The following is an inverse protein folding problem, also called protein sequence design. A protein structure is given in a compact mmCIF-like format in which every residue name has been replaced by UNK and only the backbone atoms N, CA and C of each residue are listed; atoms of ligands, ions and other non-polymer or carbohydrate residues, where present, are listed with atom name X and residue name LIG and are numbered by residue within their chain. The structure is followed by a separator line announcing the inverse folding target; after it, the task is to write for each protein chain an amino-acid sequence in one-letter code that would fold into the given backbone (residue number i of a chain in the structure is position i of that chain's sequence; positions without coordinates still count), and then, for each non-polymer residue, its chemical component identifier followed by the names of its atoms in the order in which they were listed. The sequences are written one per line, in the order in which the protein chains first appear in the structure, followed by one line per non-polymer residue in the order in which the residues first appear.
data_IF_465420487872
#
_entry.id   IF_465420487872
#
_cell.length_a   1.000
_cell.length_b   1.000
_cell.length_c   1.000
_cell.angle_alpha   90.00
_cell.angle_beta   90.00
_cell.angle_gamma   90.00
#
_symmetry.space_group_name_H-M   'P 1'
#
loop_
_entity.id
_entity.type
_entity.pdbx_description
1 polymer ?
#
# COMPACT_ATOMS: atom_id res chain seq x y z
N UNK A 1 11.01 34.16 -0.57
CA UNK A 1 11.17 33.26 -0.05
C UNK A 1 11.02 32.85 0.97
N UNK A 2 10.59 33.80 2.23
CA UNK A 2 10.51 33.37 3.01
C UNK A 2 9.63 32.69 3.49
N UNK A 3 9.22 31.64 4.45
CA UNK A 3 8.18 30.52 4.86
C UNK A 3 7.80 29.06 4.02
N UNK A 4 9.22 28.83 3.22
CA UNK A 4 8.69 27.65 2.53
C UNK A 4 9.20 26.84 3.42
N UNK A 5 8.73 25.34 3.39
CA UNK A 5 9.30 24.15 4.41
C UNK A 5 9.72 23.68 3.32
N UNK A 6 10.78 23.48 3.73
CA UNK A 6 12.14 22.61 2.64
C UNK A 6 11.67 21.41 2.96
N UNK A 7 11.25 20.15 1.93
CA UNK A 7 11.35 18.98 2.02
C UNK A 7 12.28 18.58 3.10
N UNK A 8 11.55 17.52 4.13
CA UNK A 8 12.37 17.19 5.34
C UNK A 8 12.16 16.03 5.45
N UNK A 9 13.04 15.04 4.90
CA UNK A 9 13.50 13.46 4.37
C UNK A 9 13.31 12.96 5.63
N UNK A 10 13.76 13.37 6.82
CA UNK A 10 13.60 12.37 8.47
C UNK A 10 12.47 12.73 9.16
N UNK A 11 11.59 14.28 8.72
CA UNK A 11 10.24 14.31 9.14
C UNK A 11 9.43 13.65 8.44
N UNK A 12 9.43 13.28 7.01
CA UNK A 12 8.81 12.34 6.39
C UNK A 12 8.87 11.10 6.56
N UNK A 13 10.19 10.44 6.87
CA UNK A 13 10.17 9.16 6.72
C UNK A 13 9.81 8.66 8.34
N UNK A 14 9.68 9.52 9.48
CA UNK A 14 9.53 9.43 10.77
C UNK A 14 7.79 9.35 10.39
N UNK A 15 7.19 10.15 9.73
CA UNK A 15 5.95 10.48 9.61
C UNK A 15 5.41 8.74 8.80
N UNK A 16 6.01 8.73 7.68
CA UNK A 16 5.66 7.45 7.05
C UNK A 16 6.16 5.79 8.18
N UNK A 17 6.50 5.86 8.88
CA UNK A 17 6.35 5.18 10.07
C UNK A 17 5.42 4.46 10.79
N UNK A 18 5.20 5.70 11.59
CA UNK A 18 4.19 6.38 12.81
C UNK A 18 3.06 5.90 12.02
N UNK A 19 2.51 6.72 10.55
CA UNK A 19 1.28 6.30 9.66
C UNK A 19 1.05 5.13 9.41
N UNK A 20 1.95 4.42 9.08
CA UNK A 20 1.81 3.16 8.23
C UNK A 20 1.11 2.14 9.59
N UNK A 21 2.22 2.03 10.50
CA UNK A 21 1.63 1.32 11.86
C UNK A 21 0.43 1.89 12.49
N UNK A 22 0.47 2.82 12.38
CA UNK A 22 -1.35 3.31 12.72
C UNK A 22 -2.28 2.95 12.18
N UNK A 23 -2.09 2.98 10.69
CA UNK A 23 -3.40 2.19 9.85
C UNK A 23 -3.11 0.81 10.00
N UNK A 24 -2.16 0.27 9.68
CA UNK A 24 -2.22 -1.15 10.37
C UNK A 24 -2.92 -2.15 11.01
N UNK A 25 -2.39 -1.51 12.40
CA UNK A 25 -2.94 -1.80 13.56
C UNK A 25 -4.92 -1.93 14.04
N UNK A 26 -4.75 -0.81 12.37
CA UNK A 26 -6.44 -0.93 12.88
C UNK A 26 -7.34 -2.20 12.18
N UNK A 27 -6.41 -2.99 11.63
CA UNK A 27 -6.54 -4.42 11.05
C UNK A 27 -6.78 -5.93 12.14
N UNK A 28 -5.89 -5.23 13.71
CA UNK A 28 -5.98 -6.64 14.34
C UNK A 28 -7.42 -7.28 14.39
N UNK A 29 -8.43 -6.35 14.00
CA UNK A 29 -10.02 -7.60 14.75
C UNK A 29 -10.03 -8.74 13.68
N UNK A 30 -10.74 -8.82 14.12
CA UNK A 30 -11.71 -10.56 13.96
C UNK A 30 -12.45 -10.06 13.00
N UNK A 31 -12.99 -9.29 12.47
CA UNK A 31 -13.90 -8.90 11.11
C UNK A 31 -12.42 -8.36 9.79
N UNK A 32 -11.39 -8.74 10.20
CA UNK A 32 -9.90 -8.75 9.18
C UNK A 32 -9.69 -10.24 9.20
N UNK A 33 -9.28 -11.14 9.84
CA UNK A 33 -8.72 -12.21 9.69
C UNK A 33 -9.72 -13.88 10.20
N UNK A 34 -10.88 -13.48 10.39
CA UNK A 34 -11.51 -14.16 11.04
C UNK A 34 -11.25 -15.07 12.10
N UNK A 35 -11.11 -16.44 11.86
CA UNK A 35 -10.30 -17.34 12.88
C UNK A 35 -8.76 -17.66 12.41
N UNK A 36 -7.80 -16.73 11.05
CA UNK A 36 -6.98 -16.56 10.91
C UNK A 36 -5.69 -15.90 11.89
N UNK A 37 -5.05 -16.73 12.72
CA UNK A 37 -4.11 -16.72 13.45
C UNK A 37 -2.19 -16.02 13.56
N UNK A 38 -2.26 -16.57 12.50
CA UNK A 38 -0.54 -16.99 12.02
C UNK A 38 -0.42 -16.63 10.47
N UNK A 39 -1.28 -15.49 10.52
CA UNK A 39 -1.45 -14.76 8.74
C UNK A 39 -0.82 -13.29 8.95
N UNK A 40 -0.37 -13.11 7.60
CA UNK A 40 0.11 -11.47 7.43
C UNK A 40 -0.11 -11.21 5.58
N UNK A 41 -0.57 -10.16 5.52
CA UNK A 41 -0.21 -9.37 4.08
C UNK A 41 0.42 -8.46 4.28
N UNK A 42 1.05 -8.48 2.63
CA UNK A 42 1.94 -7.27 2.46
C UNK A 42 0.72 -6.05 1.58
N UNK A 43 1.03 -5.25 3.02
CA UNK A 43 0.04 -3.84 1.95
C UNK A 43 1.13 -2.64 1.67
N UNK A 44 0.89 -1.68 0.81
CA UNK A 44 1.64 -1.12 0.03
C UNK A 44 0.73 0.45 0.95
N UNK A 45 0.88 0.98 0.90
CA UNK A 45 0.39 2.24 1.18
C UNK A 45 0.84 3.93 0.24
N UNK A 46 0.38 4.50 -0.24
CA UNK A 46 0.62 5.82 -0.97
C UNK A 46 0.42 6.75 -0.31
N UNK A 47 1.42 7.54 0.11
CA UNK A 47 1.22 9.01 1.02
C UNK A 47 1.81 9.80 -0.39
N UNK A 48 1.70 11.53 0.19
CA UNK A 48 2.30 12.42 -0.29
C UNK A 48 2.46 13.26 0.79
N UNK A 49 3.62 13.69 1.12
CA UNK A 49 3.69 15.06 1.67
C UNK A 49 3.13 16.34 1.54
N UNK A 50 2.42 16.71 2.33
CA UNK A 50 2.12 18.04 2.43
C UNK A 50 2.47 18.88 3.96
N UNK A 51 2.52 20.17 3.93
CA UNK A 51 3.27 20.78 4.93
C UNK A 51 3.85 20.37 5.99
N UNK A 52 4.27 19.43 6.16
CA UNK A 52 4.46 18.37 7.19
C UNK A 52 3.92 17.69 7.81
N UNK A 53 2.67 17.34 6.94
CA UNK A 53 1.85 16.09 7.22
C UNK A 53 1.72 14.81 5.93
N UNK A 54 1.66 13.91 6.09
CA UNK A 54 1.26 12.99 5.18
C UNK A 54 -0.33 13.01 4.92
N UNK A 55 -1.05 12.93 3.58
CA UNK A 55 -1.84 12.26 3.38
C UNK A 55 -1.78 11.15 1.96
N UNK A 56 -2.55 10.00 2.84
CA UNK A 56 -2.99 8.90 2.44
C UNK A 56 -3.65 8.80 1.20
N UNK A 57 -2.88 8.41 -0.10
CA UNK A 57 -3.97 8.40 -1.36
C UNK A 57 -4.61 7.05 -1.76
N UNK A 58 -3.76 5.73 -1.16
CA UNK A 58 -4.33 4.28 -1.93
C UNK A 58 -3.65 3.49 -1.36
N UNK A 59 -4.65 2.54 -0.76
CA UNK A 59 -4.20 1.15 -0.43
C UNK A 59 -3.67 0.03 -1.48
N UNK A 60 -2.85 -0.86 -1.33
CA UNK A 60 -2.89 -1.78 -1.69
C UNK A 60 -2.15 -2.97 -1.82
N UNK A 61 -3.25 -4.53 -1.79
CA UNK A 61 -2.70 -5.49 -1.40
C UNK A 61 -1.91 -6.69 -2.31
N UNK A 62 -2.46 -6.09 -3.52
CA UNK A 62 -1.56 -6.92 -4.61
C UNK A 62 -0.38 -5.91 -5.11
N UNK A 63 0.40 -6.03 -4.83
CA UNK A 63 1.79 -5.33 -4.60
C UNK A 63 3.15 -6.09 -5.11
N UNK A 64 3.15 -5.04 -6.87
CA UNK A 64 4.34 -5.79 -7.32
C UNK A 64 5.68 -5.78 -6.18
N UNK A 65 6.39 -6.65 -6.00
CA UNK A 65 7.29 -6.64 -5.58
C UNK A 65 8.74 -6.65 -6.90
N UNK A 66 9.17 -5.80 -7.00
CA UNK A 66 10.47 -5.97 -7.27
C UNK A 66 12.08 -5.69 -6.67
N UNK A 67 13.02 -6.14 -7.85
CA UNK A 67 14.17 -5.71 -7.42
C UNK A 67 14.33 -4.93 -6.34
N UNK A 68 14.07 -3.73 -6.70
CA UNK A 68 14.20 -2.28 -6.68
C UNK A 68 13.54 -1.86 -5.55
N UNK A 69 12.31 -2.82 -4.59
CA UNK A 69 12.50 -2.74 -3.74
C UNK A 69 13.23 -3.21 -2.21
N UNK A 70 13.70 -4.26 -2.60
CA UNK A 70 14.63 -4.80 -1.51
C UNK A 70 15.40 -3.74 -0.19
N UNK A 71 15.64 -2.73 -0.75
CA UNK A 71 16.49 -1.94 0.41
C UNK A 71 15.25 -1.45 1.32
N UNK A 72 14.18 -1.26 1.18
CA UNK A 72 12.89 -0.85 1.78
C UNK A 72 12.37 -1.90 2.45
N UNK A 73 12.34 -3.20 2.27
CA UNK A 73 12.13 -4.56 2.72
C UNK A 73 12.89 -4.76 4.13
N UNK A 74 12.47 -4.35 5.76
CA UNK A 74 13.12 -5.36 6.48
C UNK A 74 12.98 -6.88 6.87
N UNK A 75 14.07 -7.41 6.23
CA UNK A 75 13.90 -8.89 6.27
C UNK A 75 14.47 -9.14 7.97
N UNK A 76 15.20 -8.26 8.50
CA UNK A 76 15.36 -8.60 10.06
C UNK A 76 14.33 -8.48 10.63
N UNK A 77 13.64 -7.59 10.55
CA UNK A 77 12.57 -7.36 11.69
C UNK A 77 11.44 -8.77 11.04
N UNK A 78 10.98 -9.17 9.91
CA UNK A 78 10.48 -10.48 9.41
C UNK A 78 11.04 -11.27 10.50
N UNK A 79 12.20 -11.75 10.33
CA UNK A 79 13.13 -12.64 10.94
C UNK A 79 12.81 -12.87 12.24
N UNK A 80 12.59 -11.69 12.95
CA UNK A 80 12.86 -11.68 14.34
C UNK A 80 11.67 -11.83 14.83
N UNK A 81 10.49 -11.40 14.01
CA UNK A 81 8.98 -11.69 14.72
C UNK A 81 8.74 -13.11 14.58
N UNK A 82 9.84 -14.15 12.92
CA UNK A 82 8.88 -15.46 13.32
C UNK A 82 9.76 -16.45 14.01
N UNK A 83 10.70 -15.81 14.75
CA UNK A 83 11.67 -16.39 15.97
C UNK A 83 11.43 -16.00 17.02
N UNK A 84 10.74 -14.62 17.73
CA UNK A 84 10.10 -14.56 18.54
C UNK A 84 8.79 -15.54 18.73
N UNK A 85 7.55 -16.01 17.88
CA UNK A 85 6.69 -16.33 17.46
C UNK A 85 6.99 -18.06 17.27
N UNK A 86 8.16 -18.60 17.70
CA UNK A 86 8.67 -19.83 17.20
C UNK A 86 7.96 -20.78 15.75
N UNK A 87 8.01 -20.16 15.07
CA UNK A 87 7.51 -20.28 13.47
C UNK A 87 8.90 -21.29 13.09
N UNK A 88 8.46 -22.33 12.93
CA UNK A 88 9.38 -23.39 12.37
C UNK A 88 8.93 -23.34 11.01
N UNK A 89 8.20 -22.70 9.67
CA UNK A 89 7.55 -22.57 8.66
C UNK A 89 7.02 -21.55 8.19
N UNK A 90 6.96 -21.15 6.91
CA UNK A 90 6.39 -19.48 6.41
C UNK A 90 5.52 -20.29 5.21
N UNK A 91 5.09 -20.31 4.84
CA UNK A 91 4.58 -20.37 3.20
C UNK A 91 4.41 -18.88 2.95
N UNK A 92 4.97 -18.45 1.77
CA UNK A 92 4.38 -17.74 1.10
C UNK A 92 3.39 -17.73 -0.72
N UNK A 93 2.46 -17.31 -0.33
CA UNK A 93 1.08 -16.96 -1.17
C UNK A 93 1.27 -16.16 -2.27
N UNK A 94 1.69 -16.87 -3.30
CA UNK A 94 1.98 -15.74 -4.79
C UNK A 94 1.35 -16.25 -5.89
N UNK A 95 0.97 -15.40 -6.35
CA UNK A 95 0.39 -15.29 -7.97
C UNK A 95 0.97 -15.87 -9.16
N UNK A 96 0.73 -17.53 -8.91
CA UNK A 96 1.44 -18.20 -9.86
C UNK A 96 1.45 -17.54 -11.19
N UNK A 97 0.34 -16.77 -11.56
CA UNK A 97 0.43 -16.42 -13.58
C UNK A 97 1.32 -14.84 -13.38
N UNK A 98 1.75 -14.84 -12.28
CA UNK A 98 2.70 -13.05 -11.62
C UNK A 98 4.13 -13.52 -11.79
N UNK A 99 4.36 -14.85 -10.80
CA UNK A 99 5.24 -15.64 -10.02
C UNK A 99 6.28 -16.16 -11.14
N UNK A 100 5.79 -16.48 -12.01
CA UNK A 100 6.45 -17.78 -12.90
C UNK A 100 6.27 -16.95 -14.55
N UNK A 101 6.49 -15.86 -14.68
CA UNK A 101 5.96 -15.16 -16.01
C UNK A 101 7.46 -15.57 -17.25
N UNK A 102 8.16 -16.72 -16.60
CA UNK A 102 9.21 -17.24 -17.81
C UNK A 102 10.84 -16.30 -17.32
N UNK A 103 11.66 -17.20 -18.07
CA UNK A 103 13.20 -16.44 -18.41
C UNK A 103 13.31 -15.75 -19.10
N UNK A 104 13.71 -14.37 -18.48
CA UNK A 104 14.06 -13.19 -19.33
C UNK A 104 12.99 -11.87 -19.15
N UNK A 105 11.85 -12.19 -18.87
CA UNK A 105 11.04 -10.99 -18.33
C UNK A 105 10.78 -10.26 -16.47
N UNK A 106 11.54 -9.52 -16.44
CA UNK A 106 11.67 -7.97 -15.65
C UNK A 106 10.71 -8.71 -14.50
N UNK A 107 9.66 -9.48 -14.67
CA UNK A 107 8.63 -8.69 -13.98
C UNK A 107 7.43 -9.93 -13.51
N UNK A 108 8.65 -10.87 -12.65
CA UNK A 108 8.00 -11.74 -11.25
C UNK A 108 7.83 -10.99 -9.86
N UNK A 109 6.51 -10.91 -9.81
CA UNK A 109 6.28 -10.19 -8.89
C UNK A 109 5.59 -11.37 -7.60
N UNK A 110 6.24 -11.66 -6.03
CA UNK A 110 7.60 -11.14 -5.75
C UNK A 110 8.84 -11.06 -6.86
N UNK A 111 10.02 -10.62 -7.08
CA UNK A 111 11.19 -10.64 -7.56
C UNK A 111 11.45 -11.59 -7.15
N UNK A 112 12.39 -12.50 -7.98
CA UNK A 112 12.85 -13.87 -7.62
C UNK A 112 14.20 -13.47 -6.73
N UNK A 113 14.77 -12.01 -6.74
CA UNK A 113 15.93 -11.66 -6.11
C UNK A 113 15.48 -11.63 -4.55
N UNK A 114 13.88 -10.77 -4.59
CA UNK A 114 13.76 -10.82 -3.25
C UNK A 114 13.44 -12.19 -2.45
N UNK A 115 12.50 -13.05 -3.52
CA UNK A 115 12.10 -14.13 -2.48
C UNK A 115 13.38 -14.87 -2.61
N UNK A 116 14.69 -15.16 -2.84
CA UNK A 116 15.74 -15.64 -2.44
C UNK A 116 15.89 -15.13 -1.54
N UNK A 117 16.40 -13.63 -1.42
CA UNK A 117 16.89 -13.50 0.02
C UNK A 117 16.21 -13.56 1.36
N UNK A 118 14.82 -13.69 0.96
CA UNK A 118 13.57 -13.92 2.05
C UNK A 118 13.91 -15.57 2.34
N UNK A 119 13.44 -16.07 1.49
CA UNK A 119 14.44 -17.65 1.80
C UNK A 119 15.71 -18.12 2.61
N UNK A 120 16.87 -16.94 1.81
CA UNK A 120 18.07 -17.42 2.60
C UNK A 120 18.07 -16.79 4.09
N UNK A 121 17.61 -15.73 4.38
CA UNK A 121 17.36 -15.14 5.73
C UNK A 121 16.07 -15.99 6.52
N UNK A 122 15.14 -16.56 6.10
CA UNK A 122 14.00 -17.80 7.03
C UNK A 122 15.82 -19.12 7.14
N UNK A 123 15.86 -19.49 6.30
CA UNK A 123 16.78 -20.93 6.57
C UNK A 123 18.19 -20.54 7.50
N UNK A 124 18.60 -19.41 7.31
CA UNK A 124 19.92 -19.29 8.40
C UNK A 124 19.02 -19.63 9.65
N UNK A 125 17.91 -19.35 9.97
CA UNK A 125 17.26 -19.02 10.99
C UNK A 125 16.47 -20.35 11.73
N UNK A 126 17.02 -21.82 10.64
CA UNK A 126 16.06 -22.93 10.39
C UNK A 126 14.87 -22.79 10.22
N UNK A 127 14.19 -21.79 9.54
CA UNK A 127 12.98 -21.60 9.64
C UNK A 127 12.39 -22.12 7.62
N UNK A 128 11.96 -23.12 7.67
CA UNK A 128 11.49 -23.66 6.50
C UNK A 128 10.73 -22.42 5.47
N UNK A 129 10.82 -22.60 4.19
CA UNK A 129 10.06 -21.48 3.62
C UNK A 129 9.36 -21.89 2.33
N UNK A 130 8.20 -21.96 1.83
CA UNK A 130 7.41 -23.21 0.95
C UNK A 130 6.60 -22.11 0.13
N UNK A 131 6.63 -22.25 -0.86
CA UNK A 131 5.07 -21.42 -1.81
C UNK A 131 4.07 -22.45 -1.79
N UNK A 132 3.38 -21.04 -1.84
CA UNK A 132 1.59 -21.87 -2.20
C UNK A 132 1.00 -20.71 -3.34
N UNK A 133 0.81 -21.67 -4.23
CA UNK A 133 0.23 -20.96 -5.81
C UNK A 133 -1.45 -20.53 -5.67
N UNK A 134 -1.22 -19.13 -5.42
CA UNK A 134 -3.17 -18.59 -5.52
C UNK A 134 -3.63 -18.72 -6.69
N UNK A 135 -4.72 -19.18 -6.66
CA UNK A 135 -5.33 -18.99 -7.85
C UNK A 135 -5.70 -17.74 -8.79
N UNK A 136 -6.20 -17.95 -9.77
CA UNK A 136 -6.36 -16.50 -10.97
C UNK A 136 -7.57 -15.90 -10.16
N UNK A 137 -7.89 -14.73 -9.74
CA UNK A 137 -9.02 -13.96 -9.63
C UNK A 137 -10.22 -14.06 -10.96
N UNK A 138 -11.40 -14.48 -10.37
CA UNK A 138 -11.87 -13.67 -9.46
C UNK A 138 -12.41 -15.34 -8.17
N UNK A 139 -11.31 -16.77 -8.75
CA UNK A 139 -11.27 -17.48 -7.53
C UNK A 139 -10.55 -16.86 -6.21
N UNK A 140 -11.10 -17.60 -5.09
CA UNK A 140 -10.86 -17.33 -3.83
C UNK A 140 -9.43 -18.19 -3.26
N UNK A 141 -8.53 -17.53 -2.74
CA UNK A 141 -7.34 -18.60 -1.88
C UNK A 141 -7.83 -19.85 -1.30
N UNK A 142 -7.77 -21.04 -0.97
CA UNK A 142 -8.12 -21.94 -0.66
C UNK A 142 -7.42 -21.76 0.88
N UNK A 143 -8.49 -22.86 1.79
CA UNK A 143 -7.89 -22.85 2.93
C UNK A 143 -6.62 -23.63 3.31
N UNK A 144 -5.40 -22.85 3.72
CA UNK A 144 -4.11 -23.63 3.76
C UNK A 144 -4.22 -24.16 5.35
N UNK A 145 -3.94 -26.06 4.86
CA UNK A 145 -3.53 -26.37 6.19
C UNK A 145 -2.82 -25.71 6.36
N UNK A 146 -2.14 -25.39 8.04
CA UNK A 146 -1.59 -25.10 8.72
C UNK A 146 -1.29 -25.49 10.47
N UNK A 147 -0.10 -25.97 11.12
CA UNK A 147 0.10 -25.90 12.63
C UNK A 147 -0.08 -24.77 13.15
N UNK A 148 0.32 -24.92 14.23
CA UNK A 148 0.35 -23.72 14.92
C UNK A 148 2.05 -22.80 15.16
N UNK A 149 2.88 -23.79 14.22
CA UNK A 149 4.27 -23.01 14.13
C UNK A 149 4.15 -22.78 12.48
N UNK A 150 3.23 -23.20 11.73
CA UNK A 150 3.61 -21.99 10.34
C UNK A 150 2.73 -21.05 10.71
N UNK A 151 3.32 -19.76 9.58
CA UNK A 151 2.96 -18.32 9.23
C UNK A 151 2.55 -18.31 7.62
N UNK A 152 1.42 -17.91 7.39
CA UNK A 152 1.43 -17.48 6.38
C UNK A 152 1.27 -16.05 5.44
N UNK A 153 1.84 -16.07 4.69
CA UNK A 153 2.74 -14.72 4.15
C UNK A 153 1.78 -14.55 3.32
N UNK A 154 0.86 -13.00 2.78
CA UNK A 154 0.32 -13.61 1.14
C UNK A 154 1.15 -11.89 0.76
N UNK A 155 1.38 -12.51 -0.37
CA UNK A 155 1.81 -11.26 -1.50
C UNK A 155 0.63 -11.26 -2.61
N UNK A 156 -0.50 -11.71 -2.79
CA UNK A 156 -1.35 -12.05 -3.55
C UNK A 156 -2.85 -11.34 -3.30
N UNK A 157 -3.48 -10.86 -3.93
CA UNK A 157 -4.93 -10.94 -3.64
C UNK A 157 -6.00 -11.99 -3.41
N UNK A 158 -7.03 -12.02 -2.36
CA UNK A 158 -7.70 -12.35 -1.77
C UNK A 158 -8.93 -12.07 -1.78
N UNK A 159 -10.21 -12.20 -2.96
CA UNK A 159 -10.78 -11.65 -2.41
C UNK A 159 -12.44 -12.15 -1.64
N UNK A 160 -11.89 -13.14 -0.61
CA UNK A 160 -12.58 -13.09 0.82
C UNK A 160 -11.80 -12.59 2.12
N UNK A 161 -10.71 -11.49 1.22
CA UNK A 161 -10.26 -11.02 2.18
C UNK A 161 -10.79 -9.31 2.43
N UNK A 162 -11.58 -9.06 4.01
CA UNK A 162 -12.00 -7.98 3.98
C UNK A 162 -10.65 -6.58 3.98
N UNK A 163 -9.59 -6.88 4.01
CA UNK A 163 -8.23 -6.00 3.63
C UNK A 163 -8.44 -5.77 2.33
N UNK A 164 -8.53 -6.81 1.80
CA UNK A 164 -8.64 -7.04 -0.16
C UNK A 164 -9.66 -6.29 -0.69
N UNK A 165 -11.10 -6.50 -0.02
CA UNK A 165 -11.58 -5.47 -0.32
C UNK A 165 -12.17 -4.20 -0.20
N UNK A 166 -11.40 -3.61 1.00
CA UNK A 166 -11.00 -2.65 1.10
C UNK A 166 -9.82 -1.84 0.00
N UNK A 167 -8.85 -3.00 -0.16
CA UNK A 167 -7.81 -2.43 -1.14
C UNK A 167 -8.38 -2.15 -2.55
N UNK A 168 -9.20 -2.99 -2.87
CA UNK A 168 -9.88 -3.08 -3.91
C UNK A 168 -10.84 -1.55 -4.41
N UNK A 169 -11.62 -1.32 -3.24
CA UNK A 169 -12.52 -0.21 -3.47
C UNK A 169 -12.07 0.94 -2.20
N UNK A 170 -11.38 2.06 -3.43
CA UNK A 170 -11.59 3.27 -2.98
C UNK A 170 -12.81 4.22 -1.54
N UNK A 171 -13.76 3.72 -1.90
CA UNK A 171 -14.50 4.35 -1.52
C UNK A 171 -14.83 3.50 0.20
N UNK A 172 -14.62 2.38 0.57
CA UNK A 172 -14.72 1.36 1.23
C UNK A 172 -13.52 2.22 1.71
N UNK A 173 -12.36 2.17 1.31
CA UNK A 173 -11.14 2.37 2.23
C UNK A 173 -11.49 3.81 2.83
N UNK A 174 -11.93 4.45 2.14
CA UNK A 174 -12.30 6.03 2.47
C UNK A 174 -13.04 6.02 3.54
N UNK A 175 -14.34 5.25 3.54
CA UNK A 175 -14.85 4.99 4.62
C UNK A 175 -14.47 4.49 5.86
N UNK A 176 -13.60 3.46 5.53
CA UNK A 176 -12.47 3.05 6.71
C UNK A 176 -12.32 3.82 7.91
N UNK A 177 -11.10 4.04 7.26
CA UNK A 177 -10.33 5.47 7.77
C UNK A 177 -11.02 6.64 8.36
N UNK A 178 -12.07 6.98 7.79
CA UNK A 178 -12.78 8.38 8.43
C UNK A 178 -13.87 7.20 9.74
N UNK A 179 -14.06 6.28 9.55
CA UNK A 179 -15.08 5.75 11.10
C UNK A 179 -14.13 5.02 12.37
N UNK A 180 -12.76 5.13 12.14
CA UNK A 180 -11.76 4.64 12.45
C UNK A 180 -10.68 5.78 13.19
N UNK A 181 -11.39 6.72 13.01
CA UNK A 181 -10.97 8.79 13.30
C UNK A 181 -9.48 8.84 12.93
N UNK A 182 -9.24 8.52 11.61
CA UNK A 182 -8.45 8.77 10.49
C UNK A 182 -8.29 9.62 9.54
N UNK A 183 -9.79 10.58 9.67
CA UNK A 183 -10.11 11.44 8.91
C UNK A 183 -8.66 12.48 8.35
N UNK A 184 -8.06 13.00 9.31
CA UNK A 184 -6.86 13.84 8.87
C UNK A 184 -5.61 13.22 8.06
N UNK A 185 -5.56 11.87 7.74
CA UNK A 185 -4.82 11.16 6.36
C UNK A 185 -5.40 11.37 5.46
N UNK A 186 -7.03 11.77 4.96
CA UNK A 186 -7.47 11.66 3.78
C UNK A 186 -7.19 13.31 2.89
N UNK A 187 -6.85 13.40 2.08
CA UNK A 187 -6.68 14.93 1.61
C UNK A 187 -8.41 14.78 0.95
N UNK A 188 -8.21 16.40 1.12
CA UNK A 188 -9.17 17.20 1.07
C UNK A 188 -9.89 16.80 -0.40
N UNK A 189 -11.58 16.83 -0.57
CA UNK A 189 -12.17 16.39 -1.31
C UNK A 189 -13.44 17.21 -1.83
N UNK A 190 -14.26 17.78 -2.81
CA UNK A 190 -14.78 18.57 -3.19
C UNK A 190 -14.74 19.72 -3.57
N UNK A 191 -16.01 20.62 -3.82
CA UNK A 191 -15.84 22.32 -4.85
C UNK A 191 -15.09 22.90 -4.21
N UNK A 192 -15.09 23.08 -2.77
CA UNK A 192 -14.24 24.12 -2.02
C UNK A 192 -12.48 24.03 -2.35
N UNK A 193 -12.31 23.10 -2.71
CA UNK A 193 -10.77 22.93 -3.64
C UNK A 193 -10.16 23.79 -4.60
N UNK A 194 -10.84 24.51 -5.31
CA UNK A 194 -10.92 25.34 -6.49
C UNK A 194 -10.85 26.39 -6.31
N UNK A 195 -11.30 27.00 -4.73
CA UNK A 195 -11.18 28.40 -4.48
C UNK A 195 -10.18 29.52 -3.73
N UNK A 196 -9.02 28.34 -3.83
CA UNK A 196 -7.81 29.29 -3.36
C UNK A 196 -6.79 29.02 -4.82
N UNK A 197 -6.23 29.92 -4.73
CA UNK A 197 -5.21 30.10 -6.09
C UNK A 197 -3.58 30.06 -5.30
N UNK A 198 -2.51 29.21 -5.37
CA UNK A 198 -1.13 29.52 -4.84
C UNK A 198 -1.19 30.54 -5.45
N UNK A 199 -0.60 31.79 -5.23
CA UNK A 199 0.25 32.82 -5.51
C UNK A 199 1.50 32.89 -6.38
N UNK A 200 2.09 31.52 -6.22
CA UNK A 200 3.32 31.28 -7.12
C UNK A 200 3.20 30.64 -8.43
N UNK A 201 3.43 30.70 -9.62
CA UNK A 201 3.27 30.43 -10.63
C UNK A 201 3.85 29.44 -11.23
N UNK A 202 4.87 28.66 -10.60
CA UNK A 202 5.86 27.38 -10.54
C UNK A 202 5.34 26.50 -9.77
N UNK A 203 4.65 26.33 -9.14
CA UNK A 203 3.97 25.08 -8.19
C UNK A 203 2.61 24.64 -8.51
N UNK A 204 2.33 23.92 -8.88
CA UNK A 204 1.01 23.32 -8.71
C UNK A 204 -0.34 23.51 -7.83
N UNK A 205 -1.54 24.06 -8.42
CA UNK A 205 -2.67 24.41 -7.12
C UNK A 205 -3.22 23.00 -6.67
N UNK A 206 -3.03 22.29 -7.75
CA UNK A 206 -3.73 20.58 -7.05
C UNK A 206 -3.09 19.47 -7.70
N UNK A 207 -2.95 18.96 -6.54
CA UNK A 207 -2.10 17.05 -6.99
C UNK A 207 -3.35 16.11 -7.42
N UNK A 208 -3.26 15.14 -8.48
CA UNK A 208 -4.44 14.47 -8.21
C UNK A 208 -4.17 13.22 -9.02
N UNK A 209 -4.76 12.25 -8.17
CA UNK A 209 -4.76 10.21 -9.06
C UNK A 209 -5.85 10.19 -9.05
N UNK A 210 -5.81 10.18 -10.76
CA UNK A 210 -6.68 9.75 -11.48
C UNK A 210 -7.01 8.31 -11.19
N UNK A 211 -7.93 7.46 -10.81
CA UNK A 211 -8.28 6.07 -11.04
C UNK A 211 -8.57 5.42 -12.08
N UNK A 212 -8.97 6.21 -13.12
CA UNK A 212 -9.43 5.70 -14.67
C UNK A 212 -8.06 5.45 -15.36
N UNK A 213 -6.71 6.72 -15.22
CA UNK A 213 -5.69 6.99 -15.56
C UNK A 213 -4.48 5.72 -14.84
N UNK A 214 -4.62 5.41 -13.83
CA UNK A 214 -4.01 5.32 -12.75
C UNK A 214 -3.59 3.78 -13.23
N UNK A 215 -3.96 2.93 -14.67
CA UNK A 215 -2.96 2.07 -14.80
C UNK A 215 -1.71 2.45 -16.02
N UNK A 216 -0.82 3.06 -15.19
CA UNK A 216 0.71 3.89 -15.09
C UNK A 216 0.65 5.15 -15.32
N UNK A 217 -0.37 6.10 -15.47
CA UNK A 217 -0.17 7.69 -15.51
C UNK A 217 0.42 8.13 -14.38
N UNK A 218 0.47 7.90 -12.93
CA UNK A 218 0.88 8.22 -11.63
C UNK A 218 0.12 9.26 -11.44
N UNK A 219 0.47 10.25 -10.81
CA UNK A 219 0.11 11.62 -9.97
C UNK A 219 0.27 12.75 -11.14
N UNK A 220 -0.73 13.37 -11.11
CA UNK A 220 -1.15 14.94 -12.28
C UNK A 220 -1.32 16.17 -11.32
N UNK A 221 -0.47 16.96 -11.80
CA UNK A 221 0.06 18.28 -11.34
C UNK A 221 -0.85 19.19 -11.64
N UNK A 222 -1.53 20.08 -10.96
CA UNK A 222 -2.61 20.61 -11.99
C UNK A 222 -2.25 22.31 -11.87
N UNK A 223 -2.14 23.42 -12.42
CA UNK A 223 -2.63 24.59 -12.10
C UNK A 223 -3.65 25.38 -12.54
N UNK A 224 -4.85 25.76 -11.47
CA UNK A 224 -5.64 26.45 -11.70
C UNK A 224 -5.68 28.14 -12.40
N UNK A 225 -5.69 27.67 -13.67
CA UNK A 225 -5.87 29.06 -14.76
C UNK A 225 -7.02 29.57 -14.90
N UNK A 226 -8.42 28.84 -14.94
CA UNK A 226 -9.73 29.46 -15.55
C UNK A 226 -10.37 28.60 -15.33
N UNK A 227 -11.78 29.34 -15.70
CA UNK A 227 -13.07 28.62 -14.92
C UNK A 227 -13.50 27.21 -16.07
N UNK A 228 -12.83 26.70 -17.19
CA UNK A 228 -12.55 25.43 -17.69
C UNK A 228 -11.96 24.36 -16.54
N UNK A 229 -11.26 24.59 -16.03
CA UNK A 229 -10.28 24.03 -14.85
C UNK A 229 -11.51 23.51 -13.84
N UNK A 230 -12.22 24.70 -13.56
CA UNK A 230 -13.01 23.99 -12.20
C UNK A 230 -14.18 23.40 -12.83
N UNK A 231 -14.64 23.58 -14.20
CA UNK A 231 -15.87 22.75 -14.68
C UNK A 231 -15.23 21.39 -15.16
N UNK A 232 -14.19 21.21 -15.08
CA UNK A 232 -13.30 19.38 -15.65
C UNK A 232 -13.52 18.77 -14.23
N UNK A 233 -12.73 19.49 -13.26
CA UNK A 233 -13.24 18.68 -11.67
C UNK A 233 -14.25 18.72 -11.21
N UNK A 234 -15.51 19.48 -11.63
CA UNK A 234 -16.94 19.18 -11.27
C UNK A 234 -17.20 17.85 -11.86
N UNK A 235 -17.15 17.99 -12.94
CA UNK A 235 -17.68 16.37 -13.92
C UNK A 235 -17.00 15.32 -13.58
N UNK A 236 -15.65 15.45 -12.86
CA UNK A 236 -14.84 13.98 -12.52
C UNK A 236 -14.78 13.23 -11.13
N UNK A 237 -15.66 14.33 -10.62
CA UNK A 237 -15.97 13.36 -8.78
C UNK A 237 -14.32 13.19 -8.35
N UNK A 238 -13.84 13.37 -9.14
CA UNK A 238 -11.62 13.29 -8.96
C UNK A 238 -11.47 14.65 -8.29
N UNK A 239 -11.02 14.67 -6.76
CA UNK A 239 -9.99 16.13 -5.63
C UNK A 239 -9.44 15.31 -4.65
N UNK A 240 -8.48 15.54 -4.93
CA UNK A 240 -7.21 15.82 -3.59
C UNK A 240 -6.56 17.09 -3.86
N UNK A 241 -6.10 17.67 -3.02
CA UNK A 241 -5.79 18.90 -2.69
C UNK A 241 -4.60 18.82 -1.60
N UNK A 242 -3.55 19.05 -1.83
CA UNK A 242 -2.34 19.87 -0.64
C UNK A 242 -2.91 20.82 0.34
N UNK A 243 -3.77 20.86 1.13
CA UNK A 243 -3.94 21.63 2.11
C UNK A 243 -2.32 22.52 1.93
N UNK A 244 -2.55 23.94 2.61
CA UNK A 244 -2.29 25.12 2.76
C UNK A 244 -1.01 25.13 3.76
#
# INVERSE_FOLDING_TARGET
MNGRYIYNESLYKKLLDEKTVEISRTFFGKEYWGNKKNHGVIVAYDFIPVNKELKLLEVNTNVGIFKEYIPYFDFLALNKFCQKNKFNKVIGVVNEHWYNRGFGVRSSTPSKDFMRLLENMLSSSGIKFELFPAPRHPEPIPEIDTDEKTFVLRFSFDPESKIDELASDKSLFIDHIKKIGLSSLLPLSGDNLLNEKYGNSTFPDIVLKNPQLDNKRGVEFWKISEDKTKEFFKKRGIVSRLPQ
#
